data_IF_988988847695
#
_entry.id   IF_988988847695
#
_cell.length_a   1.000
_cell.length_b   1.000
_cell.length_c   1.000
_cell.angle_alpha   90.00
_cell.angle_beta   90.00
_cell.angle_gamma   90.00
#
_symmetry.space_group_name_H-M   'P 1'
#
loop_
_entity.id
_entity.type
_entity.pdbx_description
1 polymer ?
#
# COMPACT_ATOMS: atom_id res chain seq x y z
N UNK A 1 -6.98 5.13 -8.04
CA UNK A 1 -7.98 4.16 -7.27
C UNK A 1 -8.08 3.08 -7.48
N UNK A 2 -7.07 2.28 -8.77
CA UNK A 2 -7.34 1.87 -9.89
C UNK A 2 -6.43 0.11 -9.28
N UNK A 3 -5.86 -0.24 -8.10
CA UNK A 3 -4.91 -1.10 -8.00
C UNK A 3 -4.68 -1.54 -6.51
N UNK A 4 -5.36 -1.36 -5.61
CA UNK A 4 -5.51 -1.99 -4.46
C UNK A 4 -6.33 -3.56 -4.39
N UNK A 5 -5.78 -4.48 -4.22
CA UNK A 5 -6.15 -5.43 -4.30
C UNK A 5 -6.82 -6.13 -2.52
N UNK A 6 -7.97 -6.74 -1.99
CA UNK A 6 -7.94 -6.98 -1.00
C UNK A 6 -8.03 -8.08 -0.81
N UNK A 7 -7.41 -8.68 1.21
CA UNK A 7 -7.90 -9.68 1.28
C UNK A 7 -7.80 -9.57 2.63
N UNK A 8 -7.99 -10.70 3.56
CA UNK A 8 -9.09 -11.02 4.60
C UNK A 8 -7.96 -10.42 5.54
N UNK A 9 -8.42 -10.16 6.92
CA UNK A 9 -7.79 -10.28 8.20
C UNK A 9 -7.07 -8.41 8.25
N UNK A 10 -7.58 -7.75 7.32
CA UNK A 10 -6.72 -6.44 7.12
C UNK A 10 -5.88 -6.07 5.80
N UNK A 11 -5.64 -7.36 5.52
CA UNK A 11 -4.40 -7.15 3.97
C UNK A 11 -4.81 -6.16 2.97
N UNK A 12 -3.92 -5.65 2.08
CA UNK A 12 -4.05 -5.02 1.31
C UNK A 12 -3.13 -4.83 0.41
N UNK A 13 -2.92 -5.45 -1.03
CA UNK A 13 -1.87 -5.50 -2.02
C UNK A 13 -1.99 -4.42 -3.24
N UNK A 14 -0.93 -3.57 -3.05
CA UNK A 14 -0.91 -2.88 -4.20
C UNK A 14 0.17 -2.49 -5.08
N UNK A 15 0.16 -1.87 -6.03
CA UNK A 15 0.98 -2.38 -7.24
C UNK A 15 2.03 -1.14 -6.94
N UNK A 16 3.52 -1.91 -6.67
CA UNK A 16 4.78 -1.22 -6.61
C UNK A 16 5.13 0.27 -7.80
N UNK A 17 4.80 0.15 -9.34
CA UNK A 17 5.35 0.46 -10.29
C UNK A 17 6.30 0.41 -10.21
N UNK A 18 7.10 -0.74 -10.00
CA UNK A 18 8.59 -1.25 -10.29
C UNK A 18 9.15 -0.96 -11.79
N UNK A 19 10.08 -0.11 -11.65
CA UNK A 19 10.40 0.42 -13.51
C UNK A 19 9.21 0.83 -14.37
N UNK A 20 8.20 1.52 -13.95
CA UNK A 20 6.95 1.48 -14.50
C UNK A 20 6.06 0.36 -15.06
N UNK A 21 6.80 -1.05 -14.95
CA UNK A 21 6.08 -2.06 -15.36
C UNK A 21 4.83 -2.13 -14.33
N UNK A 22 3.83 -2.56 -15.12
CA UNK A 22 2.61 -3.35 -14.16
C UNK A 22 2.46 -4.56 -13.46
N UNK A 23 2.20 -4.89 -11.98
CA UNK A 23 1.84 -6.25 -11.34
C UNK A 23 2.97 -6.98 -11.51
N UNK A 24 4.13 -6.56 -11.43
CA UNK A 24 5.31 -7.11 -11.14
C UNK A 24 6.21 -7.31 -9.76
N UNK A 25 5.80 -6.45 -8.88
CA UNK A 25 6.29 -6.06 -7.46
C UNK A 25 4.79 -5.39 -6.66
N UNK A 26 4.55 -6.44 -5.38
CA UNK A 26 3.09 -5.81 -4.66
C UNK A 26 3.93 -5.46 -3.19
N UNK A 27 3.41 -4.26 -3.05
CA UNK A 27 3.52 -3.71 -1.37
C UNK A 27 2.32 -3.92 -0.50
N UNK A 28 2.34 -4.60 0.21
CA UNK A 28 1.24 -4.53 1.35
C UNK A 28 1.02 -4.06 2.50
N UNK A 29 0.18 -3.34 2.29
CA UNK A 29 -0.48 -3.10 3.98
C UNK A 29 -1.17 -3.83 5.19
N UNK A 30 -0.95 -3.39 6.05
CA UNK A 30 -1.46 -4.70 7.22
C UNK A 30 -1.88 -3.29 8.16
N UNK A 31 -3.96 -3.31 8.40
CA UNK A 31 -4.56 -2.32 8.66
C UNK A 31 -5.18 -3.03 9.70
N UNK A 32 -5.09 -2.85 11.09
CA UNK A 32 -5.26 -2.82 12.33
C UNK A 32 -5.32 -1.64 13.36
N UNK A 33 -7.02 -1.84 14.25
CA UNK A 33 -6.92 -0.77 14.71
C UNK A 33 -6.67 0.51 14.60
N UNK A 34 -6.95 0.94 13.03
CA UNK A 34 -6.60 2.29 12.79
C UNK A 34 -5.02 2.63 12.35
N UNK A 35 -4.40 1.57 12.35
CA UNK A 35 -2.96 1.79 12.17
C UNK A 35 -2.93 1.17 11.12
N UNK A 36 -1.67 1.02 10.44
CA UNK A 36 -1.26 -0.13 9.51
C UNK A 36 0.48 -0.16 9.40
N UNK A 37 0.81 -1.08 9.24
CA UNK A 37 2.06 -1.64 8.78
C UNK A 37 2.43 -1.82 7.33
N UNK A 38 3.64 -1.26 6.32
CA UNK A 38 3.99 -0.85 5.35
C UNK A 38 4.74 -2.19 5.59
N UNK A 39 4.72 -3.60 4.59
CA UNK A 39 5.15 -4.30 4.03
C UNK A 39 5.81 -4.53 2.58
N UNK A 40 6.78 -4.21 2.50
CA UNK A 40 8.04 -4.00 1.16
C UNK A 40 7.46 -2.63 0.70
N UNK A 41 8.52 -1.62 0.82
CA UNK A 41 8.08 -0.62 0.54
C UNK A 41 8.48 -0.30 -1.30
N UNK A 42 8.66 -1.30 -2.18
CA UNK A 42 9.74 -1.02 -3.39
C UNK A 42 10.37 -0.21 -3.55
N UNK A 43 10.28 1.12 -4.10
CA UNK A 43 11.43 1.90 -3.97
C UNK A 43 10.86 3.52 -4.02
N UNK A 44 11.73 4.25 -4.17
CA UNK A 44 11.47 6.03 -3.60
C UNK A 44 10.06 6.01 -4.69
N UNK A 45 9.97 6.25 -5.92
CA UNK A 45 8.99 6.21 -7.07
C UNK A 45 7.37 5.59 -6.57
N UNK A 46 7.52 4.34 -5.37
CA UNK A 46 6.16 4.02 -5.00
C UNK A 46 5.71 4.81 -4.12
N UNK A 47 6.57 5.48 -3.26
CA UNK A 47 5.83 6.61 -2.33
C UNK A 47 4.53 7.53 -2.65
N UNK A 48 4.56 7.86 -3.96
CA UNK A 48 2.71 8.58 -3.59
C UNK A 48 1.46 7.37 -3.99
N UNK A 49 1.89 6.15 -4.00
CA UNK A 49 0.72 4.75 -4.00
C UNK A 49 0.99 4.38 -3.17
N UNK A 50 1.75 4.55 -1.93
CA UNK A 50 1.66 3.94 -0.73
C UNK A 50 0.82 5.43 0.36
N UNK A 51 1.25 6.44 -0.04
CA UNK A 51 0.52 7.64 0.51
C UNK A 51 -1.08 7.98 -0.17
N UNK A 52 -1.18 7.37 -1.24
CA UNK A 52 -2.37 7.29 -1.51
C UNK A 52 -3.65 6.29 -0.90
N UNK A 53 -2.64 5.16 -0.86
CA UNK A 53 -3.79 3.73 -0.45
C UNK A 53 -3.91 4.05 0.62
N UNK A 54 -2.86 4.74 2.00
CA UNK A 54 -3.26 4.61 3.17
C UNK A 54 -4.12 6.05 3.22
N UNK A 55 -4.25 6.65 2.64
CA UNK A 55 -5.28 7.98 2.55
C UNK A 55 -6.48 7.32 1.59
N UNK A 56 -6.60 6.21 1.37
CA UNK A 56 -8.21 5.68 0.45
C UNK A 56 -8.51 4.85 1.80
N UNK A 57 -7.52 4.18 2.72
CA UNK A 57 -8.12 3.21 3.67
C UNK A 57 -8.14 4.32 5.28
N UNK A 58 -8.19 5.63 4.82
CA UNK A 58 -8.50 6.20 6.23
C UNK A 58 -7.10 5.98 7.43
N UNK A 59 -6.20 5.60 7.25
CA UNK A 59 -5.07 5.61 7.62
C UNK A 59 -3.98 6.91 7.56
N UNK A 60 -3.75 7.81 8.67
CA UNK A 60 -2.50 8.89 8.39
C UNK A 60 -0.92 8.16 8.63
N UNK A 61 -0.31 8.96 7.77
CA UNK A 61 1.36 8.26 7.57
C UNK A 61 1.86 8.35 9.23
N UNK A 62 1.17 9.03 9.94
CA UNK A 62 1.79 8.98 11.53
C UNK A 62 1.13 8.14 12.29
N UNK A 63 0.24 7.16 11.38
CA UNK A 63 -0.28 6.01 12.48
C UNK A 63 0.55 4.43 11.62
N UNK A 64 1.45 4.84 11.57
CA UNK A 64 2.35 3.56 10.25
C UNK A 64 3.40 3.20 10.77
#
# INVERSE_FOLDING_TARGET
MKDITIHPDGIFAIDSGYGERQQVAAIHLIVDAGRAAVVDTGCNASIPRILGALASLGVAPDAV
#
